data_IF_107522079812
#
_entry.id   IF_107522079812
#
_cell.length_a   1.000
_cell.length_b   1.000
_cell.length_c   1.000
_cell.angle_alpha   90.00
_cell.angle_beta   90.00
_cell.angle_gamma   90.00
#
_symmetry.space_group_name_H-M   'P 1'
#
loop_
_entity.id
_entity.type
_entity.pdbx_description
1 polymer ?
#
# COMPACT_ATOMS: atom_id res chain seq x y z
N UNK A 1 -12.84 -10.74 15.98
CA UNK A 1 -13.70 -10.88 14.64
C UNK A 1 -13.97 -9.54 14.04
N UNK A 2 -14.28 -8.61 14.67
CA UNK A 2 -15.13 -7.46 13.74
C UNK A 2 -13.81 -6.93 12.79
N UNK A 3 -12.39 -6.78 12.98
CA UNK A 3 -11.68 -6.83 11.56
C UNK A 3 -11.72 -7.35 9.90
N UNK A 4 -12.53 -8.43 10.18
CA UNK A 4 -12.29 -9.38 8.93
C UNK A 4 -13.52 -9.14 8.18
N UNK A 5 -14.63 -8.35 8.91
CA UNK A 5 -16.06 -8.31 8.24
C UNK A 5 -16.03 -6.80 7.52
N UNK A 6 -15.47 -6.07 7.82
CA UNK A 6 -14.87 -4.68 7.08
C UNK A 6 -14.25 -4.98 5.92
N UNK A 7 -12.72 -5.36 6.43
CA UNK A 7 -11.74 -5.78 5.01
C UNK A 7 -12.50 -6.80 3.96
N UNK A 8 -13.08 -7.84 4.25
CA UNK A 8 -13.91 -8.73 3.42
C UNK A 8 -15.22 -7.93 2.91
N UNK A 9 -16.02 -7.06 3.15
CA UNK A 9 -17.45 -5.99 2.55
C UNK A 9 -16.27 -5.09 1.21
N UNK A 10 -15.55 -4.81 1.86
CA UNK A 10 -14.69 -3.13 1.15
C UNK A 10 -13.78 -3.93 -0.09
N UNK A 11 -13.22 -4.95 0.21
CA UNK A 11 -12.78 -5.67 -0.94
C UNK A 11 -13.66 -6.27 -1.98
N UNK A 12 -14.95 -6.73 -1.95
CA UNK A 12 -15.81 -7.00 -2.52
C UNK A 12 -16.99 -6.04 -3.01
N UNK A 13 -16.95 -4.82 -2.28
CA UNK A 13 -17.74 -3.70 -3.14
C UNK A 13 -17.20 -2.97 -3.81
N UNK A 14 -16.15 -2.79 -3.53
CA UNK A 14 -15.21 -1.52 -4.03
C UNK A 14 -13.90 -1.93 -4.90
N UNK A 15 -14.32 -3.11 -5.60
CA UNK A 15 -13.39 -4.12 -6.35
C UNK A 15 -13.56 -3.38 -7.89
N UNK A 16 -12.59 -3.04 -8.69
CA UNK A 16 -12.79 -2.81 -10.31
C UNK A 16 -13.40 -4.43 -10.87
N UNK A 17 -13.06 -5.24 -10.25
CA UNK A 17 -14.24 -6.41 -10.64
C UNK A 17 -15.98 -6.81 -10.14
N UNK A 18 -16.47 -5.90 -9.15
CA UNK A 18 -17.28 -5.84 -9.35
C UNK A 18 -18.22 -4.40 -8.91
N UNK A 19 -17.85 -3.44 -9.81
CA UNK A 19 -18.29 -2.13 -10.02
C UNK A 19 -17.99 -1.72 -11.08
N UNK A 20 -18.81 -1.83 -11.95
CA UNK A 20 -18.95 -1.77 -13.72
C UNK A 20 -18.40 0.35 -13.73
N UNK A 21 -18.50 0.84 -12.92
CA UNK A 21 -18.47 2.00 -13.50
C UNK A 21 -16.87 2.76 -12.60
N UNK A 22 -16.47 1.53 -11.67
CA UNK A 22 -15.23 1.92 -11.33
C UNK A 22 -14.11 1.71 -12.15
N UNK A 23 -14.73 0.31 -13.10
CA UNK A 23 -14.12 -0.16 -14.20
C UNK A 23 -13.56 0.56 -15.53
N UNK A 24 -15.15 1.03 -15.77
CA UNK A 24 -15.47 2.12 -16.92
C UNK A 24 -14.45 3.33 -16.79
N UNK A 25 -14.42 3.96 -15.62
CA UNK A 25 -13.75 4.96 -15.47
C UNK A 25 -12.08 5.04 -15.45
N UNK A 26 -11.75 3.74 -14.85
CA UNK A 26 -10.18 3.65 -14.44
C UNK A 26 -9.86 3.06 -16.41
N UNK A 27 -10.43 2.36 -16.72
CA UNK A 27 -10.36 2.24 -18.12
C UNK A 27 -10.61 3.89 -19.43
N UNK A 28 -11.12 4.40 -19.04
CA UNK A 28 -11.34 5.59 -19.86
C UNK A 28 -10.48 6.54 -19.39
N UNK A 29 -9.98 6.62 -18.41
CA UNK A 29 -8.73 7.45 -17.74
C UNK A 29 -7.79 6.90 -18.52
N UNK A 30 -7.49 5.16 -18.92
CA UNK A 30 -6.02 4.33 -19.40
C UNK A 30 -6.25 5.26 -20.57
N UNK A 31 -6.69 4.90 -21.40
CA UNK A 31 -7.32 5.77 -22.67
C UNK A 31 -6.53 6.69 -22.93
N UNK A 32 -7.24 7.89 -22.47
CA UNK A 32 -6.70 9.11 -21.81
C UNK A 32 -5.42 9.55 -22.27
N UNK A 33 -5.29 8.57 -21.02
CA UNK A 33 -3.20 9.09 -20.71
C UNK A 33 -2.25 8.21 -21.45
N UNK A 34 -2.72 6.99 -22.29
CA UNK A 34 -2.46 6.70 -23.54
C UNK A 34 -2.29 7.62 -24.93
N UNK A 35 -3.86 8.15 -24.78
CA UNK A 35 -3.40 9.32 -26.17
C UNK A 35 -2.89 10.07 -25.35
N UNK A 36 -1.88 11.12 -24.20
CA UNK A 36 -1.33 12.02 -24.36
C UNK A 36 -0.39 11.63 -24.30
N UNK A 37 0.50 9.75 -24.36
CA UNK A 37 1.52 9.53 -24.42
C UNK A 37 1.74 9.90 -26.15
N UNK A 38 0.74 9.40 -26.75
CA UNK A 38 1.07 9.26 -28.17
C UNK A 38 0.94 10.61 -28.66
N UNK A 39 0.38 11.98 -27.78
CA UNK A 39 0.61 13.32 -28.94
C UNK A 39 1.52 13.88 -27.97
N UNK A 40 2.62 13.22 -27.66
CA UNK A 40 4.11 13.40 -26.83
C UNK A 40 5.31 13.00 -27.69
N UNK A 41 4.71 11.80 -27.61
CA UNK A 41 5.83 11.07 -28.41
C UNK A 41 5.73 11.03 -30.35
N UNK A 42 5.93 12.27 -30.28
CA UNK A 42 6.25 12.46 -32.18
C UNK A 42 7.27 12.17 -32.67
N UNK A 43 8.08 11.39 -33.07
CA UNK A 43 9.17 10.91 -34.21
C UNK A 43 9.39 12.23 -34.94
N UNK A 44 9.80 13.29 -34.03
CA UNK A 44 10.47 14.83 -34.89
C UNK A 44 11.68 14.26 -35.44
N UNK A 45 12.36 14.32 -36.90
CA UNK A 45 13.55 14.04 -37.44
C UNK A 45 14.16 15.39 -37.47
N UNK A 46 13.36 16.61 -36.99
CA UNK A 46 14.24 17.86 -37.04
C UNK A 46 13.32 18.71 -35.61
N UNK A 47 13.67 19.70 -34.81
CA UNK A 47 13.70 20.56 -33.47
C UNK A 47 12.51 21.21 -33.83
N UNK A 48 12.25 21.71 -35.24
CA UNK A 48 11.33 23.15 -35.29
C UNK A 48 9.89 22.23 -35.87
N UNK A 49 10.00 21.04 -36.37
CA UNK A 49 8.81 19.89 -36.89
C UNK A 49 8.08 19.58 -35.39
N UNK A 50 9.31 19.53 -34.25
CA UNK A 50 8.55 18.65 -33.15
C UNK A 50 7.87 20.40 -32.39
N UNK A 51 8.39 21.23 -32.29
CA UNK A 51 7.82 22.72 -31.88
C UNK A 51 6.40 23.00 -32.57
N UNK A 52 6.55 23.01 -33.71
CA UNK A 52 5.15 22.86 -34.54
C UNK A 52 3.83 21.99 -34.49
N UNK A 53 4.26 20.93 -34.39
CA UNK A 53 3.34 19.64 -34.28
C UNK A 53 2.94 19.79 -32.71
N UNK A 54 3.96 20.26 -31.69
CA UNK A 54 3.71 20.45 -30.16
C UNK A 54 2.36 21.75 -29.74
N UNK A 55 2.74 22.76 -30.79
CA UNK A 55 1.64 23.65 -30.57
C UNK A 55 0.77 23.59 -31.32
N UNK A 56 0.30 22.68 -32.34
CA UNK A 56 -0.99 22.19 -33.18
C UNK A 56 -1.54 20.82 -32.05
N UNK A 57 -1.08 20.20 -31.44
CA UNK A 57 -1.73 19.68 -30.44
C UNK A 57 -1.94 20.14 -28.81
N UNK A 58 -1.58 20.96 -28.64
CA UNK A 58 -1.50 21.45 -27.21
C UNK A 58 -2.84 22.35 -27.07
N UNK A 59 -3.89 21.79 -27.75
CA UNK A 59 -5.36 22.11 -27.30
C UNK A 59 -6.10 20.69 -26.71
N UNK A 60 -6.14 19.65 -27.58
CA UNK A 60 -6.11 17.91 -27.51
C UNK A 60 -5.45 17.36 -26.58
N UNK A 61 -3.95 17.88 -26.26
CA UNK A 61 -3.19 17.47 -25.11
C UNK A 61 -4.04 18.23 -23.64
N UNK A 62 -4.34 19.60 -24.17
CA UNK A 62 -4.76 20.07 -22.41
C UNK A 62 -6.74 19.57 -22.02
N UNK A 63 -7.41 19.08 -23.45
CA UNK A 63 -8.39 18.66 -23.38
C UNK A 63 -8.84 16.83 -22.84
N UNK A 64 -7.50 16.45 -22.67
CA UNK A 64 -7.23 15.72 -22.29
C UNK A 64 -6.93 15.14 -20.47
N UNK A 65 -6.09 16.35 -20.22
CA UNK A 65 -5.34 16.42 -19.12
C UNK A 65 -6.70 16.77 -18.42
N UNK A 66 -7.47 17.72 -18.70
CA UNK A 66 -9.16 18.34 -18.35
C UNK A 66 -9.59 16.90 -17.92
N UNK A 67 -9.61 15.88 -18.92
CA UNK A 67 -10.92 15.00 -18.90
C UNK A 67 -9.99 14.02 -17.64
N UNK A 68 -9.17 13.75 -17.36
CA UNK A 68 -8.34 12.67 -16.55
C UNK A 68 -8.55 13.35 -15.20
N UNK A 69 -8.53 14.60 -14.87
CA UNK A 69 -8.32 15.30 -13.50
C UNK A 69 -10.06 15.45 -13.14
N UNK A 70 -10.60 15.49 -14.12
CA UNK A 70 -12.52 14.93 -13.65
C UNK A 70 -12.76 13.96 -13.28
N UNK A 71 -12.10 13.00 -14.16
CA UNK A 71 -12.56 11.26 -13.63
C UNK A 71 -11.93 11.19 -12.39
N UNK A 72 -10.84 11.53 -11.97
CA UNK A 72 -9.84 10.96 -11.09
C UNK A 72 -10.59 11.89 -9.41
N UNK A 73 -11.11 13.02 -10.05
CA UNK A 73 -11.99 14.21 -8.94
C UNK A 73 -13.16 13.56 -8.70
N UNK A 74 -14.07 13.17 -9.62
CA UNK A 74 -15.21 12.45 -9.44
C UNK A 74 -15.12 10.68 -8.31
N UNK A 75 -14.12 10.14 -8.98
CA UNK A 75 -13.20 8.64 -8.13
C UNK A 75 -13.42 9.21 -6.77
N UNK A 76 -12.42 10.24 -6.42
CA UNK A 76 -12.41 10.57 -5.05
C UNK A 76 -13.34 10.71 -4.39
N UNK A 77 -14.47 11.85 -4.94
CA UNK A 77 -15.91 12.29 -4.40
C UNK A 77 -16.81 11.01 -4.14
N UNK A 78 -16.71 10.19 -5.02
CA UNK A 78 -17.80 8.99 -4.65
C UNK A 78 -16.99 8.08 -3.52
N UNK A 79 -15.55 7.67 -3.63
CA UNK A 79 -15.24 7.27 -2.43
C UNK A 79 -15.29 7.80 -0.88
N UNK A 80 -15.48 8.44 -1.27
CA UNK A 80 -15.82 9.76 -0.01
C UNK A 80 -17.08 9.72 0.82
N UNK A 81 -17.99 9.91 -0.40
CA UNK A 81 -19.27 9.13 0.09
C UNK A 81 -19.67 7.11 0.11
N UNK A 82 -19.23 6.78 -0.46
CA UNK A 82 -18.61 5.37 0.09
C UNK A 82 -18.78 5.07 1.66
N UNK A 83 -17.09 6.04 1.86
CA UNK A 83 -16.93 5.92 3.32
C UNK A 83 -17.78 6.34 4.27
N UNK A 84 -18.46 8.00 3.75
CA UNK A 84 -19.12 8.49 5.24
C UNK A 84 -20.35 7.60 5.28
N UNK A 85 -21.32 7.25 3.78
CA UNK A 85 -22.64 6.20 4.01
C UNK A 85 -22.26 5.05 5.01
N UNK A 86 -20.93 4.26 5.33
CA UNK A 86 -20.42 3.17 5.96
C UNK A 86 -20.33 3.51 7.51
N UNK A 87 -19.37 4.58 7.60
CA UNK A 87 -19.33 5.90 8.86
C UNK A 87 -20.54 5.30 9.64
N UNK A 88 -21.53 6.16 8.95
CA UNK A 88 -23.04 6.81 9.11
C UNK A 88 -23.92 5.23 9.46
N UNK A 89 -23.65 4.17 8.85
CA UNK A 89 -24.63 2.82 8.91
C UNK A 89 -23.80 2.23 10.33
N UNK A 90 -22.28 1.90 10.29
CA UNK A 90 -21.85 1.64 11.62
C UNK A 90 -22.03 2.65 12.90
N UNK A 91 -22.50 3.69 12.91
CA UNK A 91 -22.60 4.31 13.73
C UNK A 91 -24.33 4.52 14.35
N UNK A 92 -24.89 4.21 12.93
CA UNK A 92 -26.86 4.40 13.19
C UNK A 92 -27.00 2.54 14.00
N UNK A 93 -25.85 1.18 13.74
CA UNK A 93 -25.75 0.20 14.21
C UNK A 93 -25.79 0.21 15.75
N UNK A 94 -24.49 1.12 16.31
CA UNK A 94 -23.89 1.38 17.70
C UNK A 94 -24.91 2.16 18.52
N UNK A 95 -25.93 2.78 17.70
CA UNK A 95 -27.30 3.29 18.61
C UNK A 95 -28.19 2.31 19.11
N UNK A 96 -28.18 1.74 17.40
CA UNK A 96 -29.92 0.45 17.71
C UNK A 96 -29.28 -0.29 18.67
N UNK A 97 -28.22 -1.27 18.94
CA UNK A 97 -27.51 -2.21 19.49
C UNK A 97 -26.51 -1.90 20.72
N UNK A 98 -26.86 -0.84 21.85
CA UNK A 98 -25.89 -0.32 23.05
C UNK A 98 -25.29 -1.66 23.29
N UNK A 99 -25.54 -2.51 23.51
CA UNK A 99 -24.98 -3.81 24.34
C UNK A 99 -23.78 -4.60 23.81
N UNK A 100 -23.64 -4.70 22.63
CA UNK A 100 -22.59 -5.31 21.57
C UNK A 100 -21.55 -4.21 21.54
N UNK A 101 -21.30 -2.91 21.79
CA UNK A 101 -19.88 -1.67 21.42
C UNK A 101 -19.05 -1.84 22.69
N UNK A 102 -19.35 -2.52 23.45
CA UNK A 102 -17.90 -2.28 24.61
C UNK A 102 -16.85 -3.75 24.26
N UNK A 103 -17.10 -4.46 23.30
CA UNK A 103 -15.82 -5.36 22.92
C UNK A 103 -14.99 -4.76 21.82
N UNK A 104 -15.33 -3.99 21.23
CA UNK A 104 -14.27 -3.50 19.92
C UNK A 104 -13.65 -2.67 19.58
N UNK A 105 -13.04 -1.70 21.05
CA UNK A 105 -12.42 -0.40 20.98
C UNK A 105 -11.58 -0.78 22.15
N UNK A 106 -11.14 -2.13 22.79
CA UNK A 106 -10.34 -1.78 23.98
C UNK A 106 -8.57 -1.71 23.51
N UNK A 107 -8.84 -1.94 22.81
CA UNK A 107 -7.15 -2.48 21.98
C UNK A 107 -6.22 -1.44 21.24
N UNK A 108 -6.24 -0.09 21.04
CA UNK A 108 -5.05 1.09 20.42
C UNK A 108 -5.34 2.07 21.42
N UNK A 109 -3.82 1.79 22.26
CA UNK A 109 -3.00 3.21 22.51
C UNK A 109 -1.53 2.55 23.18
N UNK A 110 -0.68 2.91 22.84
CA UNK A 110 0.47 2.55 23.06
C UNK A 110 0.90 2.97 24.13
N UNK A 111 1.77 2.18 24.96
CA UNK A 111 3.02 2.13 25.64
C UNK A 111 2.99 3.53 27.06
N UNK A 112 3.52 3.03 28.08
CA UNK A 112 4.12 3.95 28.83
C UNK A 112 3.94 3.86 30.51
N UNK A 113 5.20 3.64 31.08
CA UNK A 113 5.58 2.81 31.79
C UNK A 113 5.26 3.18 33.70
N UNK A 114 5.69 1.66 34.17
CA UNK A 114 6.58 1.82 35.71
C UNK A 114 5.21 2.07 37.05
N UNK A 115 5.22 1.11 37.49
CA UNK A 115 5.36 0.82 39.43
C UNK A 115 4.41 1.57 40.19
N UNK A 116 3.56 1.37 40.96
CA UNK A 116 3.49 1.72 42.33
C UNK A 116 2.22 0.85 43.45
N UNK A 117 2.65 -0.29 43.75
CA UNK A 117 2.32 -0.72 45.51
C UNK A 117 1.03 -0.83 45.38
N UNK A 118 0.64 -2.02 45.64
CA UNK A 118 0.21 -2.71 47.40
C UNK A 118 -1.13 -2.37 47.89
N UNK A 119 -2.21 -3.51 47.84
CA UNK A 119 -3.13 -3.64 49.43
C UNK A 119 -4.35 -3.80 48.72
N UNK A 120 -5.06 -5.00 48.90
CA UNK A 120 -6.50 -5.17 49.27
C UNK A 120 -7.05 -6.78 49.38
N UNK A 121 -5.89 -7.16 49.76
CA UNK A 121 -6.70 -8.85 50.54
C UNK A 121 -7.95 -8.44 52.05
N UNK A 122 -9.15 -9.24 51.69
CA UNK A 122 -9.36 -10.51 52.82
C UNK A 122 -10.31 -10.96 51.39
N UNK A 123 -10.67 -12.26 52.26
CA UNK A 123 -10.26 -13.47 53.16
C UNK A 123 -11.05 -15.12 52.60
N UNK A 124 -10.53 -15.96 52.52
CA UNK A 124 -10.78 -17.34 52.94
C UNK A 124 -12.58 -17.85 52.23
N UNK A 125 -12.51 -19.13 52.43
CA UNK A 125 -11.74 -20.25 53.02
C UNK A 125 -12.15 -21.67 51.87
N UNK A 126 -11.01 -22.62 51.59
CA UNK A 126 -11.23 -23.76 50.87
C UNK A 126 -12.07 -24.97 51.80
N UNK A 127 -13.46 -25.59 51.64
CA UNK A 127 -14.01 -26.49 52.77
C UNK A 127 -13.26 -28.09 52.11
N UNK A 128 -12.38 -28.46 52.43
CA UNK A 128 -11.94 -29.97 52.72
C UNK A 128 -13.25 -30.09 53.63
N UNK A 129 -13.77 -31.56 52.73
CA UNK A 129 -14.90 -32.06 53.51
C UNK A 129 -14.32 -33.68 53.54
N UNK A 130 -13.70 -34.29 54.19
CA UNK A 130 -13.22 -35.57 54.63
C UNK A 130 -13.64 -35.40 56.58
N UNK A 131 -14.60 -36.15 56.49
CA UNK A 131 -15.14 -36.59 58.08
C UNK A 131 -15.90 -38.00 57.85
N UNK A 132 -15.75 -39.20 58.11
CA UNK A 132 -15.71 -39.66 59.02
C UNK A 132 -16.77 -40.00 59.64
N UNK A 133 -17.64 -41.04 60.61
CA UNK A 133 -16.71 -41.89 60.87
C UNK A 133 -18.90 -42.73 61.48
N UNK A 134 -17.48 -43.97 62.11
CA UNK A 134 -18.60 -44.62 63.07
C UNK A 134 -19.34 -45.36 63.29
N UNK A 135 -19.49 -46.47 64.19
CA UNK A 135 -18.73 -47.41 64.23
C UNK A 135 -19.33 -48.75 64.92
N UNK A 136 -18.77 -49.49 65.00
CA UNK A 136 -18.36 -50.51 66.45
C UNK A 136 -19.72 -51.85 66.96
N UNK A 137 -19.31 -53.02 67.53
CA UNK A 137 -18.51 -53.54 68.27
C UNK A 137 -18.84 -54.96 68.26
N UNK A 138 -17.99 -55.68 68.52
CA UNK A 138 -17.41 -56.18 69.76
C UNK A 138 -18.79 -57.51 70.27
N UNK A 139 -17.78 -58.69 70.76
CA UNK A 139 -16.47 -59.29 71.12
C UNK A 139 -17.74 -61.08 71.67
N UNK A 140 -16.50 -61.84 71.63
CA UNK A 140 -16.22 -62.83 73.16
C UNK A 140 -15.94 -63.82 72.46
N UNK A 141 -14.90 -64.40 73.30
CA UNK A 141 -13.79 -65.63 73.72
C UNK A 141 -14.36 -67.13 74.14
N UNK A 142 -13.58 -68.04 73.46
CA UNK A 142 -13.27 -69.45 73.60
C UNK A 142 -14.15 -70.16 74.61
N UNK A 143 -14.56 -71.55 73.95
CA UNK A 143 -13.49 -72.80 74.53
C UNK A 143 -14.50 -74.65 74.50
N UNK A 144 -13.78 -74.89 73.29
CA UNK A 144 -13.31 -76.59 74.15
C UNK A 144 -14.90 -77.26 74.00
N UNK A 145 -14.67 -78.60 73.76
CA UNK A 145 -14.82 -80.09 73.48
C UNK A 145 -16.23 -81.09 73.15
N UNK A 146 -15.94 -81.55 72.19
CA UNK A 146 -16.27 -83.16 72.15
C UNK A 146 -17.51 -83.57 72.73
N UNK A 147 -18.24 -84.32 71.67
CA UNK A 147 -18.74 -85.61 71.41
C UNK A 147 -20.60 -85.87 72.14
N UNK A 148 -20.91 -86.25 70.85
CA UNK A 148 -22.31 -87.25 70.49
C UNK A 148 -23.48 -86.91 70.99
N UNK A 149 -24.79 -86.60 70.02
CA UNK A 149 -25.71 -87.90 69.67
C UNK A 149 -26.73 -87.04 68.41
N UNK A 150 -26.91 -87.70 67.44
CA UNK A 150 -28.09 -87.26 66.09
C UNK A 150 -29.03 -86.99 66.58
N UNK A 151 -29.67 -86.00 66.24
CA UNK A 151 -30.42 -85.85 64.83
C UNK A 151 -29.73 -84.92 64.07
N UNK A 152 -28.78 -85.83 62.80
CA UNK A 152 -28.22 -84.71 61.97
C UNK A 152 -28.72 -84.12 61.17
N UNK A 153 -29.48 -85.23 60.41
CA UNK A 153 -30.46 -84.29 58.98
C UNK A 153 -31.03 -83.23 58.78
N UNK A 154 -31.65 -82.57 59.98
CA UNK A 154 -32.61 -81.48 59.52
C UNK A 154 -31.98 -79.97 59.58
N UNK A 155 -30.88 -79.79 60.43
CA UNK A 155 -30.02 -78.23 60.79
C UNK A 155 -29.50 -78.51 59.23
N UNK A 156 -28.74 -79.28 58.46
CA UNK A 156 -27.80 -79.06 57.98
C UNK A 156 -28.64 -78.51 56.54
N UNK A 157 -29.29 -79.30 56.20
CA UNK A 157 -30.86 -78.94 55.60
C UNK A 157 -31.14 -77.37 55.06
N UNK A 158 -31.41 -76.87 55.77
CA UNK A 158 -31.51 -75.70 56.64
C UNK A 158 -30.44 -74.74 56.30
N UNK A 159 -29.23 -74.41 56.96
CA UNK A 159 -28.19 -74.03 56.80
C UNK A 159 -27.81 -74.29 55.16
N UNK A 160 -27.78 -74.86 54.43
CA UNK A 160 -27.87 -75.14 52.66
C UNK A 160 -28.17 -74.32 52.33
N UNK A 161 -29.68 -74.33 52.63
CA UNK A 161 -30.70 -73.51 51.83
C UNK A 161 -29.75 -72.01 52.02
N UNK A 162 -29.81 -71.72 53.07
CA UNK A 162 -29.23 -70.05 53.46
C UNK A 162 -28.11 -70.27 52.87
N UNK A 163 -27.40 -70.49 52.60
CA UNK A 163 -26.16 -70.72 51.93
C UNK A 163 -26.54 -70.31 50.38
N UNK A 164 -27.14 -71.25 49.87
CA UNK A 164 -27.61 -71.09 48.76
C UNK A 164 -28.73 -69.82 48.01
N UNK A 165 -29.36 -69.33 48.98
CA UNK A 165 -30.00 -67.76 49.16
C UNK A 165 -29.27 -67.16 48.73
N UNK A 166 -28.38 -66.94 49.42
CA UNK A 166 -27.28 -65.81 49.60
C UNK A 166 -26.55 -65.89 48.40
N UNK A 167 -26.24 -67.05 47.92
CA UNK A 167 -25.03 -67.21 46.74
C UNK A 167 -26.00 -66.54 45.61
N UNK A 168 -27.50 -66.92 45.45
CA UNK A 168 -28.29 -66.46 44.53
C UNK A 168 -28.67 -64.99 44.69
N UNK A 169 -28.37 -64.00 45.91
CA UNK A 169 -28.47 -62.83 45.79
C UNK A 169 -27.11 -62.62 45.13
N UNK A 170 -26.39 -62.89 45.65
CA UNK A 170 -24.79 -62.18 45.29
C UNK A 170 -24.78 -62.56 43.84
N UNK A 171 -25.18 -63.46 43.02
CA UNK A 171 -25.29 -63.86 42.07
C UNK A 171 -25.73 -63.02 41.07
N UNK A 172 -27.16 -62.33 41.70
CA UNK A 172 -28.06 -61.33 41.04
C UNK A 172 -27.69 -60.26 41.38
N UNK A 173 -26.77 -59.22 42.61
CA UNK A 173 -26.03 -58.20 42.51
C UNK A 173 -25.31 -57.83 41.48
N UNK A 174 -24.10 -59.52 41.19
CA UNK A 174 -23.06 -59.46 40.58
C UNK A 174 -24.03 -59.31 39.00
N UNK A 175 -25.04 -59.65 38.73
CA UNK A 175 -25.09 -59.51 37.22
C UNK A 175 -25.82 -57.96 36.93
N UNK A 176 -26.46 -57.62 38.06
CA UNK A 176 -26.74 -56.09 37.64
C UNK A 176 -25.39 -55.16 37.97
N UNK A 177 -24.39 -55.68 38.58
CA UNK A 177 -23.28 -54.58 38.28
C UNK A 177 -22.62 -54.90 37.48
N UNK A 178 -22.48 -56.40 36.67
CA UNK A 178 -22.12 -56.24 35.00
C UNK A 178 -22.66 -55.57 34.44
N UNK A 179 -24.33 -55.36 34.66
CA UNK A 179 -25.22 -54.87 33.61
C UNK A 179 -24.81 -53.65 33.29
N UNK A 180 -24.93 -52.73 34.69
CA UNK A 180 -24.49 -51.30 34.79
C UNK A 180 -23.07 -51.36 34.34
N UNK A 181 -22.11 -51.55 34.83
CA UNK A 181 -20.62 -51.48 34.13
C UNK A 181 -20.27 -51.48 32.74
N UNK A 182 -21.33 -52.44 31.91
CA UNK A 182 -21.02 -52.93 30.33
C UNK A 182 -21.71 -51.44 29.84
N UNK A 183 -22.92 -50.78 30.74
CA UNK A 183 -23.45 -49.68 30.07
C UNK A 183 -22.79 -48.49 29.93
N UNK A 184 -22.52 -48.34 31.16
CA UNK A 184 -20.90 -47.74 31.48
C UNK A 184 -20.08 -47.80 30.17
N UNK A 185 -19.23 -48.83 30.53
CA UNK A 185 -18.28 -49.14 29.18
C UNK A 185 -19.02 -48.75 27.43
N UNK A 186 -20.10 -49.47 27.43
CA UNK A 186 -20.42 -48.67 25.96
C UNK A 186 -20.55 -47.17 25.81
N UNK A 187 -21.27 -46.41 26.66
CA UNK A 187 -21.41 -45.03 26.89
C UNK A 187 -19.82 -44.58 26.21
N UNK A 188 -18.95 -44.63 27.53
CA UNK A 188 -17.30 -44.56 26.99
C UNK A 188 -17.24 -44.46 25.63
N UNK A 189 -16.94 -45.88 25.82
CA UNK A 189 -16.76 -46.32 24.07
C UNK A 189 -17.15 -45.55 22.64
N UNK A 190 -18.60 -45.12 23.41
CA UNK A 190 -19.36 -44.30 22.28
C UNK A 190 -18.79 -42.43 22.14
N UNK A 191 -18.38 -42.25 23.34
CA UNK A 191 -17.86 -40.96 23.39
C UNK A 191 -16.08 -40.72 22.94
N UNK A 192 -15.53 -41.84 23.24
CA UNK A 192 -14.28 -42.18 22.60
C UNK A 192 -13.83 -42.03 21.03
N UNK A 193 -15.40 -42.44 20.64
CA UNK A 193 -15.85 -43.01 18.80
C UNK A 193 -15.85 -41.03 18.40
N UNK A 194 -16.70 -40.76 19.38
CA UNK A 194 -16.86 -38.98 18.95
C UNK A 194 -15.84 -38.30 18.83
N UNK A 195 -15.28 -38.25 20.18
CA UNK A 195 -13.82 -37.70 20.33
C UNK A 195 -12.98 -37.78 19.16
N UNK A 196 -12.70 -38.86 18.94
CA UNK A 196 -11.76 -39.43 17.46
C UNK A 196 -12.25 -38.86 16.47
N UNK A 197 -13.73 -38.95 15.66
CA UNK A 197 -13.99 -38.30 14.83
C UNK A 197 -14.34 -36.65 15.21
N UNK A 198 -14.03 -35.74 16.10
CA UNK A 198 -14.16 -34.58 16.50
C UNK A 198 -12.34 -34.22 16.35
N UNK A 199 -11.34 -34.67 16.39
CA UNK A 199 -10.02 -34.62 16.38
C UNK A 199 -9.61 -34.68 15.15
N UNK A 200 -10.07 -35.92 14.02
CA UNK A 200 -10.09 -36.07 12.84
C UNK A 200 -10.35 -34.81 12.04
N UNK A 201 -11.21 -33.90 12.49
CA UNK A 201 -12.01 -32.73 11.90
C UNK A 201 -11.81 -31.63 11.76
N UNK A 202 -10.74 -31.46 13.17
CA UNK A 202 -10.01 -30.53 13.76
C UNK A 202 -8.77 -30.28 12.90
N UNK A 203 -8.02 -31.68 12.57
CA UNK A 203 -6.76 -31.47 11.96
C UNK A 203 -6.78 -31.55 10.69
N UNK A 204 -8.28 -32.05 9.84
CA UNK A 204 -8.36 -31.47 8.42
C UNK A 204 -8.56 -30.06 8.52
N UNK A 205 -9.64 -29.23 9.27
CA UNK A 205 -9.58 -27.52 8.79
C UNK A 205 -8.64 -27.19 9.33
N UNK A 206 -7.59 -27.37 10.38
CA UNK A 206 -6.25 -27.00 10.34
C UNK A 206 -5.38 -26.88 9.21
N UNK A 207 -4.86 -28.23 8.73
CA UNK A 207 -4.06 -28.41 7.63
C UNK A 207 -5.11 -27.47 6.48
N UNK A 208 -6.67 -27.79 6.18
CA UNK A 208 -6.93 -26.79 5.67
C UNK A 208 -6.93 -25.18 5.36
N UNK A 209 -7.04 -24.58 6.47
CA UNK A 209 -6.38 -23.36 7.19
C UNK A 209 -5.15 -23.08 7.36
N UNK A 210 -4.29 -23.95 6.58
CA UNK A 210 -2.80 -23.72 6.77
C UNK A 210 -2.42 -23.93 5.16
N UNK A 211 -2.84 -24.79 4.30
CA UNK A 211 -2.82 -24.37 3.03
C UNK A 211 -3.23 -22.93 2.19
N UNK A 212 -4.67 -22.02 2.92
CA UNK A 212 -4.93 -21.10 2.64
C UNK A 212 -3.80 -19.75 3.23
N UNK A 213 -3.91 -19.94 4.31
CA UNK A 213 -2.49 -19.15 4.76
C UNK A 213 -0.69 -18.92 3.62
N UNK A 214 -0.46 -19.76 3.41
CA UNK A 214 -0.02 -20.38 2.29
C UNK A 214 0.02 -20.08 0.96
N UNK A 215 -1.38 -19.79 0.71
CA UNK A 215 -1.78 -19.14 -0.49
C UNK A 215 -1.62 -17.51 -0.39
N UNK A 216 -2.05 -17.42 0.56
CA UNK A 216 -2.10 -15.60 0.81
C UNK A 216 -0.52 -14.92 0.96
N UNK A 217 0.30 -16.09 1.09
CA UNK A 217 2.10 -16.00 1.16
C UNK A 217 2.19 -15.20 0.11
N UNK A 218 2.20 -16.27 -0.75
CA UNK A 218 2.70 -16.57 -2.47
C UNK A 218 2.01 -15.26 -2.87
N UNK A 219 0.55 -14.64 -2.74
CA UNK A 219 -0.49 -13.97 -3.31
C UNK A 219 0.37 -12.65 -2.77
N UNK A 220 0.81 -12.55 -1.60
CA UNK A 220 1.69 -10.91 -0.94
C UNK A 220 3.17 -10.83 -2.00
N UNK A 221 3.58 -11.98 -1.76
CA UNK A 221 4.78 -11.87 -2.57
C UNK A 221 4.99 -11.85 -3.96
N UNK A 222 4.20 -12.03 -4.76
CA UNK A 222 4.58 -11.23 -5.57
C UNK A 222 4.64 -10.04 -6.34
N UNK A 223 3.06 -9.49 -5.92
CA UNK A 223 2.86 -8.04 -6.10
C UNK A 223 4.33 -6.98 -5.42
N UNK A 224 4.73 -7.44 -4.03
CA UNK A 224 5.92 -6.97 -3.84
C UNK A 224 6.80 -6.81 -4.39
N UNK A 225 7.20 -7.70 -5.00
CA UNK A 225 8.28 -8.30 -5.82
C UNK A 225 8.29 -7.10 -7.33
N UNK A 226 7.27 -6.83 -7.66
CA UNK A 226 6.87 -5.86 -8.42
C UNK A 226 6.78 -4.90 -8.23
N UNK A 227 6.19 -4.67 -6.82
CA UNK A 227 6.71 -3.24 -6.66
C UNK A 227 7.87 -2.82 -6.11
N UNK A 228 8.59 -3.27 -5.90
CA UNK A 228 9.97 -2.93 -5.29
C UNK A 228 10.99 -2.38 -6.48
N UNK A 229 10.36 -3.42 -7.58
CA UNK A 229 11.12 -3.20 -9.04
C UNK A 229 10.80 -1.75 -9.38
N UNK A 230 9.30 -1.84 -9.66
CA UNK A 230 8.59 -0.71 -10.06
C UNK A 230 9.16 0.65 -9.38
N UNK A 231 9.41 0.35 -7.81
CA UNK A 231 10.03 1.57 -7.47
C UNK A 231 11.57 1.96 -7.27
N UNK A 232 12.37 1.10 -7.83
CA UNK A 232 13.84 1.24 -8.21
C UNK A 232 14.10 1.78 -9.56
N UNK A 233 12.92 1.25 -10.57
CA UNK A 233 13.01 2.16 -11.47
C UNK A 233 12.66 3.51 -11.68
N UNK A 234 11.22 4.07 -10.64
CA UNK A 234 10.97 5.49 -10.49
C UNK A 234 12.03 5.95 -10.04
N UNK A 235 12.98 5.27 -9.26
CA UNK A 235 13.99 5.99 -8.69
C UNK A 235 15.04 6.51 -9.51
N UNK A 236 15.44 5.46 -10.66
CA UNK A 236 16.27 5.72 -11.90
C UNK A 236 15.98 6.75 -12.42
N UNK A 237 14.82 6.83 -13.06
CA UNK A 237 14.17 7.90 -14.26
C UNK A 237 14.04 9.27 -13.08
N UNK A 238 13.83 9.41 -11.61
CA UNK A 238 13.61 10.76 -11.03
C UNK A 238 15.36 11.15 -11.04
N UNK A 239 16.37 10.45 -10.98
CA UNK A 239 17.59 10.59 -10.99
C UNK A 239 17.97 11.04 -12.43
N UNK A 240 17.84 10.63 -13.43
CA UNK A 240 17.71 10.71 -14.69
C UNK A 240 16.94 12.80 -15.10
N UNK A 241 15.98 12.32 -14.70
CA UNK A 241 15.08 13.40 -14.73
C UNK A 241 15.95 15.02 -13.60
N UNK A 242 16.45 14.78 -12.62
CA UNK A 242 17.00 15.90 -12.02
C UNK A 242 18.48 16.28 -13.13
N UNK A 243 19.51 15.46 -13.14
CA UNK A 243 20.26 15.44 -14.22
C UNK A 243 20.11 16.33 -15.46
N UNK A 244 18.75 15.86 -16.14
CA UNK A 244 18.48 16.62 -17.23
C UNK A 244 18.31 17.90 -16.91
N UNK A 245 17.34 18.02 -15.69
CA UNK A 245 17.21 19.83 -15.30
C UNK A 245 18.25 20.57 -14.91
N UNK A 246 19.08 19.92 -14.28
CA UNK A 246 20.80 20.57 -14.10
C UNK A 246 21.18 20.93 -15.56
N UNK A 247 20.95 19.95 -16.35
CA UNK A 247 21.81 20.04 -17.98
C UNK A 247 20.89 21.65 -18.50
N UNK A 248 19.52 21.42 -17.94
CA UNK A 248 18.63 22.25 -18.82
C UNK A 248 18.77 23.68 -18.22
N UNK A 249 19.40 24.12 -17.16
CA UNK A 249 19.35 24.80 -16.49
C UNK A 249 20.56 25.42 -17.05
N UNK A 250 21.83 24.64 -16.89
CA UNK A 250 23.16 25.54 -17.55
C UNK A 250 23.42 26.07 -18.61
N UNK A 251 22.59 24.91 -19.53
CA UNK A 251 22.46 25.78 -21.19
C UNK A 251 21.26 26.99 -21.41
N UNK A 252 20.66 26.98 -20.36
CA UNK A 252 19.59 28.46 -20.25
C UNK A 252 20.51 29.32 -20.06
N UNK A 253 21.76 29.06 -19.17
CA UNK A 253 22.31 30.40 -18.80
C UNK A 253 23.22 30.68 -19.74
N UNK A 254 23.83 29.61 -20.10
CA UNK A 254 24.74 29.79 -21.70
C UNK A 254 24.23 30.48 -22.54
N UNK A 255 22.69 30.50 -22.55
CA UNK A 255 21.41 31.22 -23.86
C UNK A 255 21.32 32.76 -23.55
N UNK A 256 21.35 32.90 -22.00
CA UNK A 256 21.25 34.02 -21.71
C UNK A 256 22.21 35.31 -21.92
N UNK A 257 23.73 34.47 -21.67
CA UNK A 257 24.82 34.88 -21.61
C UNK A 257 25.06 35.48 -23.36
N UNK A 258 24.99 34.49 -24.44
CA UNK A 258 24.87 34.51 -25.27
C UNK A 258 24.64 35.27 -26.36
N UNK A 259 23.59 35.67 -26.01
CA UNK A 259 22.07 36.98 -25.96
C UNK A 259 22.41 38.43 -25.79
N UNK A 260 22.76 38.78 -24.36
CA UNK A 260 24.13 39.26 -24.43
C UNK A 260 24.59 39.66 -24.87
N UNK A 261 25.75 39.03 -25.31
CA UNK A 261 27.15 38.76 -26.55
C UNK A 261 26.67 39.29 -27.52
N UNK A 262 25.38 38.56 -28.51
CA UNK A 262 25.14 38.71 -29.69
C UNK A 262 24.52 40.43 -29.92
N UNK A 263 24.16 40.89 -28.68
CA UNK A 263 23.20 42.07 -28.89
C UNK A 263 24.36 43.38 -28.87
N UNK A 264 25.42 42.87 -28.00
CA UNK A 264 27.16 43.79 -27.83
C UNK A 264 27.28 44.12 -29.10
N UNK A 265 27.33 43.13 -29.83
CA UNK A 265 28.31 42.45 -31.02
C UNK A 265 28.05 43.38 -32.17
N UNK A 266 26.25 43.32 -32.48
CA UNK A 266 25.99 44.15 -33.32
C UNK A 266 25.91 45.05 -33.09
N UNK A 267 25.53 46.02 -31.49
CA UNK A 267 25.80 47.48 -31.13
C UNK A 267 27.58 47.79 -31.78
N UNK A 268 28.45 47.10 -31.84
CA UNK A 268 29.51 47.38 -32.01
C UNK A 268 29.79 47.66 -33.76
N UNK A 269 28.87 46.53 -34.12
CA UNK A 269 29.00 46.66 -35.87
C UNK A 269 28.54 47.85 -36.48
N UNK A 270 27.03 48.02 -35.75
CA UNK A 270 26.32 49.34 -35.82
C UNK A 270 27.17 50.49 -35.54
N UNK A 271 28.37 51.09 -34.49
CA UNK A 271 28.68 51.81 -34.54
C UNK A 271 30.20 51.62 -35.71
N UNK A 272 30.47 50.86 -35.76
CA UNK A 272 31.42 50.95 -37.04
C UNK A 272 30.99 51.43 -38.38
N UNK A 273 29.76 51.10 -39.03
CA UNK A 273 28.92 51.16 -39.93
C UNK A 273 29.10 52.44 -40.38
N UNK A 274 28.50 53.33 -38.56
CA UNK A 274 28.44 54.84 -38.85
C UNK A 274 29.65 55.61 -39.28
N UNK A 275 30.94 55.10 -38.01
CA UNK A 275 32.12 55.73 -38.61
C UNK A 275 32.54 55.28 -39.91
N UNK A 276 32.29 54.11 -40.14
CA UNK A 276 32.58 54.22 -41.69
C UNK A 276 31.67 55.14 -42.88
N UNK A 277 30.40 55.48 -42.78
CA UNK A 277 29.86 56.32 -43.57
C UNK A 277 30.11 57.56 -43.58
N UNK A 278 30.49 57.90 -42.13
CA UNK A 278 30.84 59.16 -41.89
C UNK A 278 32.46 59.59 -42.69
N UNK A 279 33.68 58.57 -42.55
CA UNK A 279 34.77 58.56 -43.05
C UNK A 279 34.45 58.95 -44.58
N UNK A 280 33.88 57.93 -45.29
CA UNK A 280 33.16 57.92 -46.76
C UNK A 280 32.96 59.74 -47.22
N UNK A 281 32.11 59.98 -46.52
CA UNK A 281 31.34 61.55 -46.70
C UNK A 281 32.59 62.69 -46.48
N UNK A 282 33.85 62.25 -45.25
CA UNK A 282 34.58 63.26 -46.15
C UNK A 282 35.63 63.22 -46.44
N UNK A 283 35.85 61.66 -46.94
CA UNK A 283 36.78 61.13 -48.49
C UNK A 283 36.05 61.87 -49.39
N UNK A 284 34.62 62.06 -49.56
CA UNK A 284 34.23 62.59 -51.35
C UNK A 284 34.66 63.87 -50.84
N UNK A 285 34.23 64.59 -49.72
CA UNK A 285 34.40 66.34 -50.17
C UNK A 285 35.66 66.53 -49.99
N UNK A 286 36.95 65.79 -49.99
CA UNK A 286 37.93 66.30 -49.57
C UNK A 286 38.74 66.31 -50.85
N UNK A 287 38.12 64.84 -51.70
CA UNK A 287 38.34 64.38 -53.57
C UNK A 287 37.92 65.63 -54.01
N UNK A 288 36.37 66.23 -53.85
CA UNK A 288 36.12 67.11 -54.63
C UNK A 288 36.63 68.39 -54.28
N UNK A 289 37.41 68.68 -53.54
CA UNK A 289 38.24 69.96 -53.14
C UNK A 289 39.75 69.79 -53.93
N UNK A 290 39.85 68.47 -53.84
CA UNK A 290 41.33 68.00 -54.38
C UNK A 290 40.93 68.92 -55.75
N UNK A 291 39.89 67.93 -56.86
CA UNK A 291 39.54 68.34 -58.22
C UNK A 291 39.51 69.48 -57.98
N UNK A 292 38.68 70.65 -57.97
CA UNK A 292 38.68 71.90 -58.08
C UNK A 292 39.99 72.78 -57.32
N UNK A 293 41.16 72.03 -56.78
CA UNK A 293 42.25 72.69 -56.89
C UNK A 293 43.02 72.42 -58.03
N UNK A 294 42.95 71.09 -58.44
CA UNK A 294 43.49 71.15 -59.48
C UNK A 294 43.32 71.16 -60.81
N UNK A 295 41.49 71.50 -61.18
CA UNK A 295 41.40 72.53 -62.09
C UNK A 295 41.98 73.83 -61.70
N UNK A 296 41.75 74.72 -60.92
CA UNK A 296 42.47 76.15 -60.67
C UNK A 296 43.97 76.43 -60.76
N UNK A 297 44.59 75.10 -60.49
CA UNK A 297 45.88 74.98 -60.91
C UNK A 297 46.34 74.67 -62.29
N UNK A 298 45.82 73.39 -63.43
CA UNK A 298 45.73 73.68 -64.34
C UNK A 298 45.37 74.91 -65.03
N UNK A 299 44.51 75.53 -65.07
CA UNK A 299 44.00 77.21 -64.99
C UNK A 299 45.34 78.25 -65.03
N UNK A 300 45.92 78.47 -63.47
CA UNK A 300 47.18 79.36 -63.19
C UNK A 300 47.96 78.61 -63.85
N UNK A 301 48.52 77.76 -64.53
CA UNK A 301 49.92 77.40 -65.27
C UNK A 301 49.67 77.83 -66.68
N UNK A 302 48.49 77.71 -66.76
CA UNK A 302 47.69 78.29 -68.39
C UNK A 302 48.01 79.60 -68.72
N UNK A 303 47.52 80.30 -67.93
CA UNK A 303 47.46 81.69 -67.62
C UNK A 303 49.18 82.66 -67.33
N UNK A 304 49.58 81.06 -66.59
CA UNK A 304 51.55 81.74 -66.43
C UNK A 304 52.19 81.54 -68.04
N UNK A 305 52.19 80.05 -68.44
CA UNK A 305 52.52 80.33 -70.01
C UNK A 305 51.94 81.10 -71.08
N UNK A 306 50.75 81.67 -70.88
CA UNK A 306 50.19 82.55 -72.14
C UNK A 306 51.43 84.36 -71.22
N UNK A 307 50.94 84.32 -70.31
CA UNK A 307 52.25 85.62 -69.60
C UNK A 307 53.41 85.70 -70.20
N UNK A 308 54.02 84.25 -70.00
CA UNK A 308 55.60 83.83 -70.46
C UNK A 308 56.01 84.30 -71.87
N UNK A 309 54.75 83.86 -72.66
CA UNK A 309 54.98 83.87 -74.55
C UNK A 309 54.65 85.37 -74.68
N UNK A 310 53.85 86.10 -74.09
CA UNK A 310 53.52 87.34 -73.99
C UNK A 310 54.97 88.03 -74.14
N UNK A 311 55.47 88.30 -72.85
CA UNK A 311 56.47 88.38 -72.43
C UNK A 311 58.02 88.48 -73.71
N UNK A 312 58.19 87.16 -73.91
CA UNK A 312 59.01 86.79 -74.58
C UNK A 312 58.68 87.59 -76.04
N UNK A 313 57.32 88.04 -76.21
CA UNK A 313 57.46 88.56 -77.64
C UNK A 313 57.88 90.08 -77.39
N UNK A 314 57.80 90.62 -76.54
CA UNK A 314 57.76 92.01 -76.43
C UNK A 314 59.26 92.43 -75.95
N UNK A 315 60.04 91.79 -75.50
CA UNK A 315 61.71 91.61 -74.86
C UNK A 315 62.50 91.24 -76.21
#
# INVERSE_FOLDING_TARGET
MAKLWQTGWWDSQISPKNSKWLQENLTDMDVKIKAMIMLIEVDGDSLAKRAEMYFKKRPELMTLVEGVYRGHRALAERYDQATSAIRYAHRTMIEAFPNQALLMFADDSPASDVSGTDQGTPEMPIPNDEFTDESVEQSTHSNENNHVNDPKLSNQEVQSLDKLSQLEAEISKTREDFSLLSDRANKAENEVVVLKEMLTRLEAEKESKLQDYQLFVDRISNPQAVISSAQEDAQKLNERANNAEIEAQSLKSEFDKLAVEKDAALNQYMQSLEIISNLENKLQLTEEAAKGFKVRAEKAESEVEILRQTISKVS
#
